data_IF_542560583462
#
_entry.id   IF_542560583462
#
_cell.length_a   1.000
_cell.length_b   1.000
_cell.length_c   1.000
_cell.angle_alpha   90.00
_cell.angle_beta   90.00
_cell.angle_gamma   90.00
#
_symmetry.space_group_name_H-M   'P 1'
#
loop_
_entity.id
_entity.type
_entity.pdbx_description
1 polymer ?
#
# COMPACT_ATOMS: atom_id res chain seq x y z
N UNK A 1 11.24 12.17 5.73
CA UNK A 1 10.21 13.81 6.43
C UNK A 1 10.71 14.73 5.07
N UNK A 2 11.66 15.34 4.64
CA UNK A 2 11.69 16.21 3.92
C UNK A 2 11.01 16.08 2.55
N UNK A 3 11.32 15.01 1.92
CA UNK A 3 10.58 14.59 0.66
C UNK A 3 8.75 14.79 0.47
N UNK A 4 8.72 14.26 2.51
CA UNK A 4 6.95 14.79 2.92
C UNK A 4 6.77 16.02 2.24
N UNK A 5 7.04 16.86 3.09
CA UNK A 5 7.25 18.27 3.13
C UNK A 5 7.26 19.48 1.64
N UNK A 6 7.96 18.82 1.27
CA UNK A 6 8.65 19.48 -0.43
C UNK A 6 7.20 19.10 -1.54
N UNK A 7 6.64 17.60 -1.03
CA UNK A 7 5.67 17.17 -1.82
C UNK A 7 4.05 17.75 -1.55
N UNK A 8 4.30 17.68 0.14
CA UNK A 8 2.69 18.21 0.26
C UNK A 8 2.39 19.66 -0.06
N UNK A 9 3.63 20.77 0.53
CA UNK A 9 3.50 21.63 -0.27
C UNK A 9 3.18 22.34 -1.87
N UNK A 10 4.33 21.34 -2.24
CA UNK A 10 3.96 21.68 -3.87
C UNK A 10 2.29 21.03 -4.23
N UNK A 11 1.89 20.53 -3.82
CA UNK A 11 0.53 19.83 -4.60
C UNK A 11 -0.16 20.27 -3.54
N UNK A 12 -0.47 21.01 -2.64
CA UNK A 12 -1.28 21.12 -1.37
C UNK A 12 -1.55 23.17 -1.58
N UNK A 13 -0.63 23.83 -2.35
CA UNK A 13 -0.96 24.78 -2.72
C UNK A 13 -2.07 25.36 -3.01
N UNK A 14 -2.46 26.67 -2.28
CA UNK A 14 -4.17 27.26 -2.71
C UNK A 14 -5.27 26.60 -2.18
N UNK A 15 -4.67 25.11 -1.28
CA UNK A 15 -5.57 24.85 -0.50
C UNK A 15 -6.54 25.08 0.55
N UNK A 16 -5.38 26.32 1.54
CA UNK A 16 -5.15 26.23 3.14
C UNK A 16 -4.25 25.75 4.00
N UNK A 17 -3.73 24.75 3.36
CA UNK A 17 -2.61 23.84 3.83
C UNK A 17 -1.53 24.26 4.09
N UNK A 18 -1.27 25.12 3.16
CA UNK A 18 0.15 25.38 2.94
C UNK A 18 0.31 27.11 3.60
N UNK A 19 1.94 27.09 4.58
CA UNK A 19 1.44 28.74 4.75
C UNK A 19 1.78 29.98 3.47
N UNK A 20 1.27 30.70 3.73
CA UNK A 20 0.68 31.79 2.85
C UNK A 20 0.02 31.46 2.23
N UNK A 21 -1.08 30.24 2.21
CA UNK A 21 -2.40 30.51 1.36
C UNK A 21 -3.20 31.38 1.69
N UNK A 22 -4.33 31.48 0.80
CA UNK A 22 -5.48 32.87 1.28
C UNK A 22 -6.26 32.43 2.24
N UNK A 23 -6.46 31.25 2.14
CA UNK A 23 -7.02 30.29 3.23
C UNK A 23 -6.87 29.45 4.32
N UNK A 24 -5.43 30.16 4.64
CA UNK A 24 -4.78 29.43 5.69
C UNK A 24 -4.84 29.59 6.83
N UNK A 25 -5.45 28.85 7.97
CA UNK A 25 -5.68 29.61 9.03
C UNK A 25 -4.78 30.38 10.05
N UNK A 26 -3.69 30.00 9.70
CA UNK A 26 -2.38 30.42 10.45
C UNK A 26 -2.50 32.09 9.55
N UNK A 27 -2.95 32.06 8.60
CA UNK A 27 -2.68 33.92 8.46
C UNK A 27 -3.17 34.94 9.41
N UNK A 28 -4.33 34.65 10.34
CA UNK A 28 -5.00 35.25 10.78
C UNK A 28 -4.06 35.61 12.24
N UNK A 29 -3.30 34.70 12.28
CA UNK A 29 -2.52 34.88 13.41
C UNK A 29 -1.38 36.30 13.86
N UNK A 30 -1.76 37.25 14.58
CA UNK A 30 -1.45 37.92 14.89
C UNK A 30 0.35 37.80 14.70
N UNK A 31 1.58 36.69 15.24
CA UNK A 31 2.75 36.48 15.03
C UNK A 31 2.97 36.23 13.60
N UNK A 32 1.77 35.98 12.85
CA UNK A 32 1.99 35.60 11.63
C UNK A 32 2.25 37.19 10.46
N UNK A 33 1.60 38.49 10.91
CA UNK A 33 1.57 39.51 10.44
C UNK A 33 2.62 40.12 9.45
N UNK A 34 2.39 40.42 8.05
CA UNK A 34 3.39 40.64 7.66
C UNK A 34 4.34 39.65 6.86
N UNK A 35 4.32 38.29 7.48
CA UNK A 35 5.41 37.56 6.83
C UNK A 35 5.38 37.20 5.61
N UNK A 36 6.38 37.10 4.45
CA UNK A 36 6.43 36.43 3.43
C UNK A 36 6.82 35.01 3.62
N UNK A 37 6.12 34.40 2.53
CA UNK A 37 6.14 32.89 2.40
C UNK A 37 7.40 32.25 1.46
N UNK A 38 8.29 32.28 0.83
CA UNK A 38 9.06 31.57 0.00
C UNK A 38 8.87 30.25 -0.26
N UNK A 39 7.45 30.11 -0.62
CA UNK A 39 7.00 28.32 -0.89
C UNK A 39 7.88 27.70 -2.28
N UNK A 40 8.29 28.24 -3.29
CA UNK A 40 8.68 27.78 -4.21
C UNK A 40 10.30 27.46 -3.83
N UNK A 41 11.04 28.54 -3.24
CA UNK A 41 12.11 28.40 -2.25
C UNK A 41 12.01 27.12 -1.06
N UNK A 42 11.13 27.04 -0.40
CA UNK A 42 10.90 25.73 0.53
C UNK A 42 10.94 24.57 0.14
N UNK A 43 9.41 24.57 -1.29
CA UNK A 43 10.16 23.14 -1.98
C UNK A 43 11.05 22.64 -2.54
N UNK A 44 11.87 23.50 -2.82
CA UNK A 44 13.28 23.18 -3.60
C UNK A 44 14.24 22.89 -2.53
N UNK A 45 14.33 23.24 -1.26
CA UNK A 45 14.97 23.36 -0.08
C UNK A 45 14.85 21.74 0.26
N UNK A 46 13.56 21.25 0.70
CA UNK A 46 13.33 20.22 1.24
C UNK A 46 13.13 18.79 -0.13
N UNK A 47 12.93 19.13 -0.97
CA UNK A 47 13.31 18.20 -2.47
C UNK A 47 15.03 18.22 -2.29
N UNK A 48 15.78 18.88 -2.72
CA UNK A 48 17.14 18.83 -2.45
C UNK A 48 17.75 17.97 -1.19
N UNK A 49 16.93 18.43 -0.26
CA UNK A 49 17.48 17.95 1.34
C UNK A 49 17.06 16.86 1.03
N UNK A 50 16.12 15.45 0.83
CA UNK A 50 15.62 14.57 0.34
C UNK A 50 16.73 13.82 -0.45
N UNK A 51 16.93 14.66 -1.88
CA UNK A 51 17.73 13.78 -2.52
C UNK A 51 19.53 13.94 -2.32
N UNK A 52 19.54 14.66 -1.14
CA UNK A 52 21.07 14.69 -0.66
C UNK A 52 20.64 13.39 1.20
N UNK A 53 20.51 13.48 0.99
CA UNK A 53 19.96 12.96 2.45
C UNK A 53 20.33 11.32 2.17
N UNK A 54 18.52 10.97 1.33
CA UNK A 54 18.78 9.82 0.25
C UNK A 54 20.27 9.38 -0.18
N UNK A 55 21.00 10.07 -1.18
CA UNK A 55 22.33 10.03 -1.53
C UNK A 55 23.27 8.82 -0.65
N UNK A 56 23.07 9.41 0.81
CA UNK A 56 24.26 9.34 1.74
C UNK A 56 24.40 7.42 2.26
N UNK A 57 23.38 7.30 2.14
CA UNK A 57 22.85 5.79 2.49
C UNK A 57 23.36 4.68 1.90
N UNK A 58 23.69 5.06 0.56
CA UNK A 58 24.06 4.22 -0.67
C UNK A 58 23.51 3.34 -1.32
N UNK A 59 23.70 2.49 -2.27
CA UNK A 59 22.45 2.24 -3.35
C UNK A 59 23.13 0.18 -2.94
N UNK A 60 23.47 -0.25 -2.58
CA UNK A 60 23.39 -1.86 -2.01
C UNK A 60 21.83 -2.56 -1.68
N UNK A 61 21.36 -2.93 -2.51
CA UNK A 61 19.68 -3.86 -2.29
C UNK A 61 20.07 -5.50 -2.10
N UNK A 62 19.15 -5.74 -1.21
CA UNK A 62 19.32 -7.30 -1.37
C UNK A 62 18.73 -8.09 -2.56
N UNK A 63 19.36 -9.19 -3.41
CA UNK A 63 19.43 -9.57 -4.41
C UNK A 63 17.90 -10.58 -4.45
N UNK A 64 17.24 -10.69 -5.19
CA UNK A 64 16.24 -11.73 -5.39
C UNK A 64 17.07 -12.85 -6.03
N UNK A 65 16.55 -13.96 -5.90
CA UNK A 65 16.93 -15.42 -6.50
C UNK A 65 16.44 -15.73 -7.73
N UNK A 66 15.29 -15.17 -7.92
CA UNK A 66 14.06 -15.51 -8.88
C UNK A 66 13.19 -16.48 -8.77
N UNK A 67 13.70 -17.38 -7.59
CA UNK A 67 12.67 -17.86 -7.63
C UNK A 67 11.37 -17.84 -6.59
N UNK A 68 10.10 -18.00 -6.84
CA UNK A 68 9.01 -17.37 -5.98
C UNK A 68 8.49 -18.85 -5.21
N UNK A 69 8.88 -19.86 -5.15
CA UNK A 69 8.66 -20.36 -3.41
C UNK A 69 9.70 -21.52 -3.44
N UNK A 70 9.63 -22.00 -2.50
CA UNK A 70 10.25 -22.39 -1.69
C UNK A 70 10.22 -23.85 -2.06
N UNK A 71 11.39 -25.13 -2.37
CA UNK A 71 11.34 -26.28 -2.43
C UNK A 71 10.84 -26.82 -0.74
N UNK A 72 9.85 -27.92 -1.05
CA UNK A 72 9.85 -29.40 0.47
C UNK A 72 10.75 -29.63 1.05
N UNK A 73 10.87 -29.90 2.25
CA UNK A 73 12.13 -29.54 3.03
C UNK A 73 13.08 -28.34 3.23
N UNK A 74 12.45 -27.28 2.56
CA UNK A 74 13.75 -26.32 2.51
C UNK A 74 12.60 -24.71 2.95
N UNK A 75 12.96 -24.37 4.09
CA UNK A 75 11.92 -22.99 4.97
C UNK A 75 12.79 -21.91 3.96
N UNK A 76 14.24 -22.25 4.45
CA UNK A 76 15.29 -20.74 4.07
C UNK A 76 16.25 -20.98 3.30
N UNK A 77 16.96 -19.58 2.92
CA UNK A 77 17.85 -19.94 2.16
C UNK A 77 17.41 -19.90 0.41
N UNK A 78 16.22 -19.89 0.07
CA UNK A 78 15.70 -19.90 -1.42
C UNK A 78 15.43 -18.62 -2.21
N UNK A 79 15.43 -16.95 -1.15
CA UNK A 79 15.08 -16.34 -2.03
C UNK A 79 15.36 -15.17 -0.85
N UNK A 80 16.32 -14.03 -0.80
CA UNK A 80 17.27 -13.37 0.07
C UNK A 80 16.38 -12.33 0.10
N UNK A 81 15.51 -11.65 -1.20
CA UNK A 81 14.47 -10.64 -0.85
C UNK A 81 13.05 -10.51 -0.29
N UNK A 82 12.64 -12.16 -0.32
CA UNK A 82 11.40 -12.51 0.32
C UNK A 82 12.25 -12.41 2.22
N UNK A 83 13.15 -13.05 2.34
CA UNK A 83 13.46 -14.08 3.70
C UNK A 83 14.08 -12.38 4.68
N UNK A 84 14.51 -10.95 3.94
CA UNK A 84 14.46 -9.92 4.45
C UNK A 84 13.20 -9.37 5.21
N UNK A 85 11.70 -10.37 5.41
CA UNK A 85 10.49 -10.21 6.00
C UNK A 85 10.12 -10.79 6.57
N UNK A 86 11.25 -12.69 6.51
CA UNK A 86 11.05 -13.34 7.06
C UNK A 86 11.80 -14.52 8.16
N UNK A 87 12.92 -13.31 8.45
CA UNK A 87 13.73 -13.61 9.42
C UNK A 87 13.73 -13.15 10.59
N UNK A 88 14.31 -13.63 12.13
CA UNK A 88 14.15 -13.30 12.88
C UNK A 88 15.17 -11.94 13.15
N UNK A 89 16.16 -11.94 12.53
CA UNK A 89 17.12 -10.28 12.72
C UNK A 89 17.61 -10.21 11.22
N UNK A 90 18.15 -9.12 11.23
CA UNK A 90 18.61 -8.83 10.12
C UNK A 90 19.65 -7.68 10.18
N UNK A 91 20.96 -8.30 10.75
CA UNK A 91 22.07 -7.41 11.28
C UNK A 91 23.16 -8.32 9.97
N UNK A 92 22.59 -9.28 8.88
CA UNK A 92 23.17 -9.94 8.15
C UNK A 92 22.55 -9.33 6.86
N UNK A 93 21.48 -8.71 6.91
CA UNK A 93 21.00 -7.92 5.63
C UNK A 93 21.47 -6.46 5.76
N UNK A 94 22.46 -6.03 4.22
CA UNK A 94 22.88 -4.58 4.44
C UNK A 94 21.91 -3.58 3.89
N UNK A 95 20.65 -3.85 3.21
CA UNK A 95 19.26 -3.22 2.58
C UNK A 95 18.96 -2.35 3.87
N UNK A 96 18.59 -3.30 5.09
CA UNK A 96 18.16 -2.62 6.69
C UNK A 96 19.05 -2.04 7.03
N UNK A 97 18.23 -0.72 7.46
CA UNK A 97 19.19 0.08 7.91
C UNK A 97 18.58 0.28 9.53
N UNK A 98 17.35 0.19 9.71
CA UNK A 98 16.52 0.11 11.30
C UNK A 98 16.19 -1.01 11.18
N UNK A 99 15.71 -2.08 11.46
CA UNK A 99 14.42 -2.50 12.40
C UNK A 99 13.89 -2.67 13.57
N UNK A 100 13.20 -3.15 14.05
CA UNK A 100 12.27 -3.52 15.20
C UNK A 100 12.41 -5.37 15.04
N UNK A 101 13.33 -6.04 16.14
CA UNK A 101 13.99 -7.16 16.83
C UNK A 101 12.56 -8.13 17.41
N UNK A 102 12.07 -8.92 17.07
CA UNK A 102 11.11 -10.03 17.87
C UNK A 102 12.16 -10.86 18.84
N UNK A 103 11.73 -10.94 19.95
CA UNK A 103 12.37 -12.19 20.74
C UNK A 103 11.21 -13.03 21.54
N UNK A 104 11.11 -14.25 21.29
CA UNK A 104 10.46 -15.31 22.42
C UNK A 104 10.83 -15.19 23.68
N UNK A 105 12.22 -15.12 24.06
CA UNK A 105 12.77 -15.13 25.34
C UNK A 105 12.54 -14.13 26.27
N UNK A 106 12.70 -12.37 25.48
CA UNK A 106 12.08 -11.37 25.94
C UNK A 106 10.66 -11.43 26.02
N UNK A 107 9.94 -12.45 25.14
CA UNK A 107 8.24 -12.07 25.87
C UNK A 107 7.76 -10.92 24.30
N UNK A 108 8.43 -10.66 23.61
CA UNK A 108 8.35 -9.86 22.68
C UNK A 108 8.25 -10.61 21.09
N UNK A 109 6.62 -10.52 20.76
CA UNK A 109 6.54 -12.01 19.46
C UNK A 109 5.42 -11.06 19.08
N UNK A 110 5.10 -11.42 17.56
CA UNK A 110 3.28 -10.96 17.07
C UNK A 110 3.20 -12.19 16.35
N UNK A 111 2.19 -12.22 15.72
CA UNK A 111 1.52 -13.12 15.05
C UNK A 111 1.19 -12.99 13.49
N UNK A 112 1.88 -11.90 13.04
CA UNK A 112 1.95 -11.76 11.60
C UNK A 112 2.31 -12.41 10.44
N UNK A 113 3.18 -13.46 10.89
CA UNK A 113 3.17 -14.77 10.23
C UNK A 113 2.22 -15.99 9.41
N UNK A 114 0.93 -15.94 10.79
CA UNK A 114 0.02 -16.79 10.83
C UNK A 114 -1.29 -15.91 10.31
N UNK A 115 -1.21 -14.87 10.67
CA UNK A 115 -2.15 -14.00 9.98
C UNK A 115 -2.27 -13.56 8.40
N UNK A 116 -1.18 -13.20 7.97
CA UNK A 116 -0.68 -13.52 6.39
C UNK A 116 -1.39 -14.76 5.76
N UNK A 117 -1.17 -15.52 6.54
CA UNK A 117 -1.52 -17.00 5.85
C UNK A 117 -3.27 -17.41 5.86
N UNK A 118 -3.65 -17.18 6.78
CA UNK A 118 -5.26 -17.18 6.96
C UNK A 118 -5.98 -16.29 6.85
N UNK A 119 -5.84 -14.80 6.65
CA UNK A 119 -6.50 -13.87 6.45
C UNK A 119 -6.51 -12.99 7.78
N UNK A 120 -7.41 -12.28 7.72
CA UNK A 120 -7.82 -11.08 8.97
C UNK A 120 -8.53 -10.09 8.50
N UNK A 121 -9.80 -10.38 7.49
CA UNK A 121 -10.61 -9.65 7.33
C UNK A 121 -10.43 -8.65 5.92
N UNK A 122 -9.18 -9.05 5.67
CA UNK A 122 -8.23 -7.91 4.70
C UNK A 122 -8.14 -8.21 3.63
N UNK A 123 -7.39 -7.58 2.54
CA UNK A 123 -6.69 -7.94 1.53
C UNK A 123 -6.23 -7.02 0.46
N UNK A 124 -5.13 -6.86 -0.35
CA UNK A 124 -5.30 -6.08 -1.40
C UNK A 124 -5.87 -5.67 -2.46
N UNK A 125 -6.61 -4.30 -2.53
CA UNK A 125 -7.47 -4.32 -3.92
C UNK A 125 -7.13 -4.46 -5.37
N UNK A 126 -7.82 -4.86 -5.84
CA UNK A 126 -7.55 -4.69 -7.87
C UNK A 126 -6.59 -3.69 -8.29
N UNK A 127 -6.97 -2.57 -7.54
CA UNK A 127 -6.02 -1.15 -7.98
C UNK A 127 -4.47 -1.96 -8.05
N UNK A 128 -4.36 -2.14 -6.70
CA UNK A 128 -3.04 -2.59 -5.86
C UNK A 128 -2.50 -4.04 -6.91
N UNK A 129 -2.78 -4.57 -7.32
CA UNK A 129 -2.69 -5.92 -8.24
C UNK A 129 -2.58 -5.37 -9.86
N UNK A 130 -3.30 -4.59 -9.86
CA UNK A 130 -3.27 -4.21 -11.76
C UNK A 130 -1.95 -3.06 -11.43
N UNK A 131 -1.45 -2.82 -10.89
CA UNK A 131 -0.21 -1.15 -10.93
C UNK A 131 0.88 -2.04 -10.76
N UNK A 132 1.25 -3.25 -10.84
CA UNK A 132 1.96 -4.11 -11.03
C UNK A 132 2.58 -4.55 -12.79
N UNK A 133 3.58 -4.23 -13.46
CA UNK A 133 3.70 -4.57 -15.18
C UNK A 133 4.25 -5.59 -14.76
N UNK A 134 4.27 -6.23 -16.73
CA UNK A 134 4.22 -7.45 -17.17
C UNK A 134 6.58 -7.43 -17.15
N UNK A 135 6.85 -8.83 -17.17
CA UNK A 135 7.86 -8.77 -16.77
C UNK A 135 8.41 -8.24 -17.86
N UNK A 136 7.93 -7.81 -18.78
CA UNK A 136 8.59 -7.35 -20.38
C UNK A 136 8.78 -5.33 -19.55
N UNK A 137 8.34 -4.58 -18.50
CA UNK A 137 8.20 -3.54 -18.42
C UNK A 137 6.65 -2.75 -18.69
N UNK A 138 6.01 -3.43 -19.33
CA UNK A 138 4.79 -2.54 -19.75
C UNK A 138 3.79 -2.99 -19.04
N UNK A 139 2.59 -2.08 -19.21
CA UNK A 139 1.26 -2.43 -18.01
C UNK A 139 0.80 -3.22 -18.67
N UNK A 140 -0.17 -4.40 -18.25
CA UNK A 140 -0.84 -5.42 -18.78
C UNK A 140 -1.84 -4.74 -19.67
N UNK A 141 -2.11 -3.44 -20.10
CA UNK A 141 -3.30 -3.85 -21.15
C UNK A 141 -2.27 -3.69 -22.61
N UNK A 142 -1.09 -3.05 -22.08
CA UNK A 142 0.06 -2.78 -23.41
C UNK A 142 0.75 -3.70 -23.74
N UNK A 143 0.42 -4.89 -22.86
CA UNK A 143 1.22 -6.49 -23.24
C UNK A 143 -0.06 -7.84 -23.65
N UNK A 144 0.51 -8.19 -25.08
CA UNK A 144 -0.52 -9.23 -25.45
C UNK A 144 -0.02 -10.51 -24.94
N UNK A 145 0.93 -10.82 -23.96
CA UNK A 145 1.09 -12.04 -23.03
C UNK A 145 0.21 -12.16 -21.73
N UNK A 146 -0.33 -11.02 -21.03
CA UNK A 146 -1.13 -10.78 -19.87
C UNK A 146 -2.29 -11.78 -20.14
N UNK A 147 -2.31 -13.01 -19.46
CA UNK A 147 -3.06 -14.31 -18.66
C UNK A 147 -4.33 -13.79 -18.75
N UNK A 148 -4.76 -12.91 -18.44
CA UNK A 148 -6.17 -11.90 -17.93
C UNK A 148 -6.41 -12.20 -16.66
N UNK A 149 -7.16 -12.32 -15.97
CA UNK A 149 -7.34 -12.24 -14.44
C UNK A 149 -8.56 -13.22 -13.78
N UNK A 150 -8.84 -14.34 -14.48
CA UNK A 150 -9.84 -15.23 -14.26
C UNK A 150 -9.82 -16.37 -12.78
N UNK A 151 -8.17 -16.20 -12.78
CA UNK A 151 -7.28 -16.67 -12.13
C UNK A 151 -6.65 -15.79 -11.41
N UNK A 152 -6.30 -15.92 -9.63
CA UNK A 152 -5.44 -14.97 -9.34
C UNK A 152 -3.90 -15.43 -9.99
N UNK A 153 -3.56 -17.05 -10.15
CA UNK A 153 -2.41 -17.40 -10.76
C UNK A 153 -2.64 -16.79 -12.34
N UNK A 154 -3.83 -16.54 -12.67
CA UNK A 154 -3.26 -15.61 -13.96
C UNK A 154 -3.13 -14.88 -13.85
N UNK A 155 -3.59 -13.64 -12.97
CA UNK A 155 -3.36 -12.43 -12.83
C UNK A 155 -2.05 -11.65 -13.10
N UNK A 156 -1.10 -13.11 -12.15
CA UNK A 156 0.10 -12.83 -12.03
C UNK A 156 1.15 -13.49 -12.62
N UNK A 157 0.89 -14.38 -13.71
CA UNK A 157 1.30 -15.32 -14.47
C UNK A 157 2.32 -13.93 -15.65
N UNK A 158 3.90 -14.10 -15.49
CA UNK A 158 4.50 -13.50 -16.52
C UNK A 158 4.05 -12.18 -15.86
N UNK A 159 4.24 -11.62 -14.91
CA UNK A 159 4.11 -10.79 -14.20
C UNK A 159 5.44 -10.01 -13.14
N UNK A 160 5.51 -8.77 -12.90
CA UNK A 160 6.38 -8.18 -11.99
C UNK A 160 6.73 -9.57 -10.74
N UNK A 161 8.21 -9.51 -9.90
CA UNK A 161 8.03 -11.07 -9.08
C UNK A 161 7.57 -10.35 -7.80
N UNK A 162 7.57 -8.94 -7.92
CA UNK A 162 7.13 -8.87 -6.32
C UNK A 162 5.38 -9.07 -6.18
N UNK A 163 4.80 -8.67 -6.89
CA UNK A 163 3.75 -9.88 -7.06
C UNK A 163 3.42 -11.07 -6.78
N UNK A 164 4.30 -12.02 -7.49
CA UNK A 164 4.55 -13.08 -7.02
C UNK A 164 5.17 -13.59 -5.80
N UNK A 165 5.73 -13.03 -4.93
CA UNK A 165 6.64 -13.14 -3.82
C UNK A 165 5.54 -12.72 -2.70
N UNK A 166 4.91 -11.84 -2.65
CA UNK A 166 4.39 -10.81 -1.96
C UNK A 166 2.60 -11.17 -2.26
N UNK A 167 1.72 -11.50 -2.80
CA UNK A 167 0.32 -12.22 -2.87
C UNK A 167 0.21 -13.16 -3.10
N UNK A 168 -0.70 -14.28 -2.01
CA UNK A 168 -1.04 -15.49 -2.75
C UNK A 168 -1.82 -15.76 -3.87
N UNK A 169 -1.33 -16.82 -4.53
CA UNK A 169 -2.19 -17.22 -5.78
C UNK A 169 -2.29 -18.88 -5.49
N UNK A 170 -3.57 -19.43 -6.09
CA UNK A 170 -3.80 -21.04 -6.11
C UNK A 170 -2.81 -21.91 -6.12
N UNK A 171 -1.50 -21.95 -6.99
CA UNK A 171 -0.39 -22.92 -6.92
C UNK A 171 0.83 -22.65 -5.35
N UNK A 172 0.49 -21.61 -4.70
CA UNK A 172 1.73 -21.59 -4.24
C UNK A 172 1.77 -22.53 -2.65
N UNK A 173 2.70 -23.37 -2.27
CA UNK A 173 2.41 -23.62 -1.19
C UNK A 173 2.54 -23.20 0.22
N UNK A 174 1.84 -23.55 0.57
CA UNK A 174 1.22 -22.90 2.21
C UNK A 174 2.39 -23.37 2.98
N UNK A 175 3.02 -24.79 3.36
CA UNK A 175 3.82 -25.43 4.15
C UNK A 175 4.87 -25.82 3.31
N UNK A 176 6.14 -25.53 3.81
CA UNK A 176 7.52 -26.61 2.93
C UNK A 176 8.21 -27.12 4.60
N UNK A 177 7.71 -27.11 5.47
CA UNK A 177 8.48 -27.54 6.67
C UNK A 177 7.91 -29.07 6.56
N UNK A 178 8.80 -30.18 6.79
CA UNK A 178 8.20 -31.16 7.22
C UNK A 178 7.19 -31.48 8.21
N UNK A 179 7.28 -30.72 9.65
CA UNK A 179 7.13 -30.57 10.73
C UNK A 179 5.31 -30.51 10.60
N UNK A 180 4.93 -29.46 9.56
CA UNK A 180 3.50 -29.13 9.12
C UNK A 180 2.60 -29.98 8.96
N UNK A 181 1.26 -30.38 9.42
CA UNK A 181 0.32 -31.02 8.86
C UNK A 181 0.26 -30.27 7.02
N UNK A 182 0.40 -29.46 7.02
CA UNK A 182 0.25 -29.10 5.40
C UNK A 182 1.17 -29.10 4.52
N UNK A 183 2.40 -29.21 5.24
CA UNK A 183 3.66 -29.56 3.71
C UNK A 183 3.54 -30.06 2.92
N UNK A 184 3.95 -28.99 2.05
CA UNK A 184 3.67 -29.72 0.23
C UNK A 184 2.20 -29.29 0.15
N UNK A 185 1.26 -28.90 0.67
CA UNK A 185 -0.09 -28.35 0.52
C UNK A 185 -0.28 -26.94 -0.07
N UNK A 186 -0.96 -26.72 -1.39
CA UNK A 186 -1.25 -25.38 -1.75
C UNK A 186 -1.99 -24.41 -1.10
N UNK A 187 -2.01 -23.41 -1.15
CA UNK A 187 -2.92 -22.42 -0.65
C UNK A 187 -4.42 -22.48 -1.36
N UNK A 188 -4.74 -23.13 -2.16
CA UNK A 188 -5.97 -23.72 -2.52
C UNK A 188 -6.27 -24.98 -1.97
N UNK A 189 -5.44 -25.99 -1.32
CA UNK A 189 -6.02 -26.64 -0.63
C UNK A 189 -6.15 -26.51 0.78
N UNK A 190 -5.10 -25.57 1.35
CA UNK A 190 -5.40 -25.22 2.63
C UNK A 190 -7.17 -23.89 2.87
N UNK A 191 -7.25 -23.56 1.62
CA UNK A 191 -8.41 -22.94 1.97
C UNK A 191 -9.71 -23.20 1.78
N UNK A 192 -9.89 -24.72 1.50
CA UNK A 192 -10.84 -25.50 1.25
C UNK A 192 -11.30 -26.25 2.88
N UNK A 193 -12.62 -26.22 2.84
CA UNK A 193 -13.16 -27.36 4.32
C UNK A 193 -13.21 -28.81 3.20
N UNK A 194 -11.73 -29.47 4.63
CA UNK A 194 -11.87 -30.48 4.17
C UNK A 194 -13.43 -31.75 4.14
N UNK A 195 -14.44 -31.55 4.70
CA UNK A 195 -15.60 -31.96 4.47
C UNK A 195 -16.61 -32.08 3.30
N UNK A 196 -16.29 -30.84 2.52
CA UNK A 196 -17.02 -30.55 1.44
C UNK A 196 -16.29 -30.42 0.52
N UNK A 197 -14.74 -29.84 0.83
CA UNK A 197 -13.63 -29.59 -0.82
C UNK A 197 -13.97 -28.40 -1.02
N UNK A 198 -14.88 -27.26 -0.34
CA UNK A 198 -15.52 -26.06 -1.55
C UNK A 198 -14.28 -25.01 -0.91
N UNK A 199 -14.20 -24.12 -1.11
CA UNK A 199 -13.36 -22.99 -0.79
C UNK A 199 -14.10 -21.98 0.07
N UNK A 200 -13.11 -21.91 1.59
CA UNK A 200 -13.75 -20.48 1.95
C UNK A 200 -12.98 -19.38 2.23
N UNK A 201 -12.01 -19.04 1.63
CA UNK A 201 -11.14 -18.39 1.96
C UNK A 201 -11.72 -17.06 2.27
N UNK A 202 -12.40 -16.74 0.92
CA UNK A 202 -13.27 -15.20 0.67
C UNK A 202 -14.81 -15.19 1.69
N UNK A 203 -15.54 -16.28 1.86
CA UNK A 203 -16.97 -16.71 2.14
C UNK A 203 -17.06 -16.98 4.07
N UNK A 204 -15.84 -17.43 4.66
CA UNK A 204 -15.62 -17.48 5.89
C UNK A 204 -16.36 -16.42 6.84
N UNK A 205 -17.18 -16.93 7.59
CA UNK A 205 -18.54 -16.77 8.49
C UNK A 205 -17.47 -15.61 9.71
N UNK A 206 -16.34 -16.42 10.18
CA UNK A 206 -15.18 -15.81 10.89
C UNK A 206 -14.28 -15.45 10.10
N UNK A 207 -14.33 -14.22 10.78
CA UNK A 207 -13.78 -12.55 10.23
C UNK A 207 -11.76 -13.13 10.51
N UNK A 208 -11.47 -13.42 11.02
CA UNK A 208 -10.10 -13.51 11.23
C UNK A 208 -9.22 -14.57 10.58
N UNK A 209 -10.17 -14.93 9.48
CA UNK A 209 -9.53 -16.34 8.84
C UNK A 209 -10.57 -15.90 7.41
N UNK A 210 -10.77 -14.83 6.95
CA UNK A 210 -11.24 -14.45 6.09
C UNK A 210 -10.40 -13.78 5.16
N UNK A 211 -10.11 -13.31 3.78
CA UNK A 211 -9.69 -12.61 2.76
C UNK A 211 -10.81 -12.04 2.06
N UNK A 212 -11.15 -10.73 2.33
CA UNK A 212 -12.80 -10.33 1.99
C UNK A 212 -11.95 -9.52 0.27
N UNK A 213 -11.02 -9.51 0.01
CA UNK A 213 -10.84 -9.07 -1.54
C UNK A 213 -10.12 -10.54 -2.24
N UNK A 214 -10.52 -11.30 -1.83
CA UNK A 214 -9.51 -12.34 -2.38
C UNK A 214 -7.72 -12.84 -2.66
N UNK A 215 -7.78 -11.55 -2.42
CA UNK A 215 -5.74 -10.91 -2.85
C UNK A 215 -5.42 -11.30 -1.33
N UNK A 216 -4.94 -12.12 -0.93
CA UNK A 216 -4.36 -12.46 0.23
C UNK A 216 -3.01 -11.84 0.35
N UNK A 217 -2.21 -10.95 0.77
CA UNK A 217 -0.64 -10.46 1.37
C UNK A 217 -0.32 -12.07 1.99
N UNK A 218 0.87 -12.24 1.08
CA UNK A 218 2.38 -12.63 1.54
C UNK A 218 3.49 -12.40 2.39
N UNK A 219 3.91 -10.80 1.40
CA UNK A 219 4.90 -10.26 2.86
C UNK A 219 4.92 -10.31 4.26
N UNK A 220 5.62 -11.02 4.69
CA UNK A 220 6.04 -11.18 5.99
C UNK A 220 5.11 -12.58 6.47
N UNK A 221 5.11 -13.23 5.28
CA UNK A 221 5.00 -14.96 6.20
C UNK A 221 6.29 -15.72 5.83
N UNK A 222 6.51 -16.89 6.91
CA UNK A 222 7.55 -17.56 6.98
C UNK A 222 7.35 -18.81 6.55
N UNK A 223 7.92 -19.66 6.37
CA UNK A 223 7.56 -21.00 5.62
C UNK A 223 8.61 -22.03 7.10
N UNK A 224 8.72 -21.42 8.37
CA UNK A 224 9.07 -21.67 9.30
C UNK A 224 7.93 -22.38 9.94
N UNK A 225 7.70 -23.31 10.15
CA UNK A 225 6.60 -23.79 11.02
C UNK A 225 5.88 -23.34 12.86
N UNK A 226 6.84 -23.58 12.74
CA UNK A 226 7.30 -23.24 14.77
C UNK A 226 6.72 -21.86 14.54
N UNK A 227 6.43 -20.49 14.03
CA UNK A 227 5.99 -19.63 14.10
C UNK A 227 4.46 -19.31 13.46
N UNK A 228 4.30 -20.68 12.61
CA UNK A 228 2.59 -20.23 11.90
C UNK A 228 1.59 -21.89 12.37
N UNK A 229 1.94 -22.08 13.44
CA UNK A 229 1.23 -23.18 13.57
C UNK A 229 0.08 -22.90 14.06
N UNK A 230 -0.70 -21.88 14.60
CA UNK A 230 -1.73 -21.67 15.36
C UNK A 230 -1.82 -20.35 15.61
N UNK A 231 -2.57 -19.50 16.03
CA UNK A 231 -3.21 -18.05 16.44
C UNK A 231 -2.32 -17.66 17.90
N UNK A 232 -1.46 -18.50 18.35
CA UNK A 232 -0.62 -18.11 19.37
C UNK A 232 0.42 -17.14 20.10
N UNK A 233 0.55 -16.16 18.77
CA UNK A 233 1.36 -15.25 18.20
C UNK A 233 2.83 -15.51 19.07
N UNK A 234 2.97 -17.11 18.12
CA UNK A 234 4.91 -17.37 17.81
C UNK A 234 5.66 -16.68 16.88
N UNK A 235 5.14 -15.52 15.83
CA UNK A 235 6.10 -14.81 15.12
C UNK A 235 7.39 -14.10 16.06
N UNK A 236 8.53 -14.21 15.68
CA UNK A 236 9.74 -13.05 15.82
C UNK A 236 10.02 -13.18 14.60
N UNK A 237 9.80 -13.18 13.45
CA UNK A 237 10.38 -12.70 12.12
C UNK A 237 10.81 -10.51 12.35
N UNK A 238 11.90 -10.33 12.49
CA UNK A 238 12.23 -8.79 12.14
C UNK A 238 11.49 -8.56 11.36
N UNK A 239 11.09 -6.83 11.89
CA UNK A 239 10.19 -5.77 10.76
C UNK A 239 10.98 -4.97 10.51
N UNK A 240 11.47 -4.74 9.04
CA UNK A 240 12.52 -3.44 8.55
C UNK A 240 11.69 -2.30 8.50
N UNK A 241 12.00 -1.23 9.54
CA UNK A 241 11.61 0.03 9.47
C UNK A 241 12.01 0.86 8.22
N UNK A 242 13.52 0.91 8.33
CA UNK A 242 13.98 1.58 7.02
C UNK A 242 15.45 0.92 5.93
N UNK A 243 14.73 1.01 5.05
CA UNK A 243 15.57 0.19 4.24
C UNK A 243 16.01 1.25 2.97
N UNK A 244 17.80 0.47 2.21
CA UNK A 244 17.88 1.54 1.16
C UNK A 244 16.93 1.64 -0.25
N UNK A 245 16.11 0.10 -0.31
CA UNK A 245 15.27 1.02 -1.46
C UNK A 245 14.01 2.11 -0.99
N UNK A 246 13.96 2.56 0.19
CA UNK A 246 13.00 3.53 0.21
C UNK A 246 13.56 4.70 0.00
N UNK A 247 14.86 4.95 0.49
CA UNK A 247 16.02 6.02 0.45
C UNK A 247 16.38 6.06 -1.62
N UNK A 248 16.11 5.29 -1.93
CA UNK A 248 16.76 4.90 -3.85
C UNK A 248 15.18 5.68 -4.21
N UNK A 249 14.16 5.17 -4.00
CA UNK A 249 12.86 6.06 -3.95
C UNK A 249 12.34 7.26 -3.95
N UNK A 250 12.87 7.39 -2.88
CA UNK A 250 12.91 8.92 -2.13
C UNK A 250 13.60 9.37 -2.87
N UNK A 251 15.18 9.37 -3.57
CA UNK A 251 16.00 10.26 -4.51
C UNK A 251 14.94 10.61 -5.85
N UNK A 252 14.63 9.38 -6.44
CA UNK A 252 14.42 9.17 -7.68
C UNK A 252 13.08 10.20 -7.75
N UNK A 253 12.29 10.27 -6.93
CA UNK A 253 11.52 10.77 -6.70
C UNK A 253 11.46 12.58 -6.69
N UNK A 254 12.43 12.99 -5.62
CA UNK A 254 12.49 14.09 -5.37
C UNK A 254 13.52 15.13 -6.64
N UNK A 255 14.00 14.02 -7.06
CA UNK A 255 14.85 14.35 -8.39
C UNK A 255 13.90 14.68 -9.88
N UNK A 256 13.06 13.70 -9.63
CA UNK A 256 11.74 14.11 -10.93
C UNK A 256 10.76 15.31 -10.46
N UNK A 257 10.60 15.91 -9.05
CA UNK A 257 9.63 17.09 -8.43
C UNK A 257 10.46 17.78 -8.75
N UNK A 258 12.43 18.25 -8.67
CA UNK A 258 12.81 19.25 -8.64
C UNK A 258 12.95 19.41 -10.49
N UNK A 259 13.22 18.65 -11.41
CA UNK A 259 12.86 18.56 -12.61
C UNK A 259 11.44 18.72 -13.36
N UNK A 260 10.31 19.18 -12.57
CA UNK A 260 8.70 19.20 -12.77
C UNK A 260 8.37 18.00 -13.24
N UNK A 261 8.55 17.21 -13.16
CA UNK A 261 8.06 15.26 -13.62
C UNK A 261 8.53 15.45 -14.91
N UNK A 262 9.51 15.61 -15.59
CA UNK A 262 9.94 15.52 -16.78
C UNK A 262 11.05 15.01 -17.48
N UNK A 263 12.12 14.77 -16.28
CA UNK A 263 13.30 14.13 -16.29
C UNK A 263 13.87 13.94 -15.07
N UNK A 264 14.51 12.65 -15.40
CA UNK A 264 15.99 12.34 -13.80
C UNK A 264 16.74 12.36 -14.35
N UNK A 265 18.08 12.18 -13.46
CA UNK A 265 19.12 12.25 -13.59
C UNK A 265 19.78 10.42 -13.39
N UNK A 266 20.92 10.51 -14.06
CA UNK A 266 22.16 9.16 -13.76
C UNK A 266 21.70 8.77 -12.55
N UNK A 267 21.63 8.41 -11.50
CA UNK A 267 21.74 8.20 -10.56
C UNK A 267 20.64 7.48 -10.26
N UNK A 268 19.26 8.27 -10.13
CA UNK A 268 18.02 8.17 -10.15
C UNK A 268 17.82 6.97 -11.25
N UNK A 269 18.09 6.74 -12.70
CA UNK A 269 18.09 5.99 -13.78
C UNK A 269 19.03 4.34 -13.31
N UNK A 270 19.91 4.50 -12.97
CA UNK A 270 20.62 3.59 -11.87
C UNK A 270 20.40 3.09 -10.84
N UNK A 271 19.56 3.50 -9.97
CA UNK A 271 17.80 3.30 -9.24
C UNK A 271 17.81 2.53 -8.83
N UNK A 272 15.89 2.89 -10.01
CA UNK A 272 15.51 2.30 -11.31
C UNK A 272 15.83 0.87 -11.44
N UNK A 273 16.68 0.89 -12.07
CA UNK A 273 17.39 -0.50 -12.98
C UNK A 273 17.48 -1.23 -12.10
N UNK A 274 18.06 -0.85 -10.46
CA UNK A 274 18.33 -1.96 -10.16
C UNK A 274 17.10 -2.57 -9.06
N UNK A 275 16.25 -1.88 -8.33
CA UNK A 275 15.26 -1.92 -8.28
C UNK A 275 14.45 -2.79 -9.39
N UNK A 276 14.12 -3.24 -11.05
CA UNK A 276 13.17 -3.28 -11.70
C UNK A 276 14.22 -4.74 -11.66
N UNK A 277 15.45 -4.88 -11.62
CA UNK A 277 16.61 -6.01 -12.19
C UNK A 277 15.74 -6.92 -11.04
N UNK A 278 16.01 -6.25 -9.67
CA UNK A 278 15.57 -7.35 -8.67
C UNK A 278 13.80 -8.20 -8.93
N UNK A 279 13.24 -6.82 -9.21
CA UNK A 279 12.27 -7.60 -9.47
C UNK A 279 11.40 -8.56 -10.58
N UNK A 280 12.63 -8.58 -11.07
CA UNK A 280 12.24 -9.45 -12.57
C UNK A 280 11.87 -8.60 -13.83
N UNK A 281 11.94 -7.45 -13.61
CA UNK A 281 10.70 -6.32 -15.04
C UNK A 281 12.32 -6.01 -15.70
N UNK A 282 11.83 -5.92 -17.09
CA UNK A 282 12.78 -5.05 -17.67
C UNK A 282 13.27 -3.36 -17.32
N UNK A 283 15.04 -3.38 -17.19
CA UNK A 283 15.03 -2.02 -16.97
C UNK A 283 14.76 -1.04 -17.58
N UNK A 284 14.40 -1.41 -18.61
CA UNK A 284 14.03 0.22 -19.50
C UNK A 284 12.78 0.50 -18.96
N UNK A 285 13.00 1.34 -18.08
CA UNK A 285 11.51 1.80 -17.60
C UNK A 285 11.32 2.90 -18.88
N UNK A 286 12.08 3.42 -20.19
CA UNK A 286 11.75 4.37 -21.05
C UNK A 286 10.19 3.87 -21.82
N UNK A 287 11.07 2.34 -21.93
CA UNK A 287 9.11 1.39 -22.68
C UNK A 287 8.15 1.76 -22.24
N UNK A 288 8.31 1.66 -20.66
CA UNK A 288 7.11 1.33 -19.64
C UNK A 288 6.42 2.90 -20.08
N UNK A 289 7.28 3.88 -19.64
CA UNK A 289 6.92 5.24 -19.81
C UNK A 289 5.96 5.57 -21.05
N UNK A 290 6.80 5.47 -21.94
CA UNK A 290 5.91 5.15 -23.58
C UNK A 290 4.50 4.35 -23.25
N UNK A 291 4.88 3.23 -23.18
CA UNK A 291 3.12 2.63 -23.04
C UNK A 291 2.25 3.08 -22.02
N UNK A 292 2.58 3.42 -21.01
CA UNK A 292 1.57 4.22 -20.05
C UNK A 292 0.56 4.86 -20.85
N UNK A 293 -0.61 4.63 -20.40
CA UNK A 293 -2.15 5.31 -20.32
C UNK A 293 -2.35 5.94 -19.22
N UNK A 294 -2.15 7.04 -18.40
CA UNK A 294 -2.86 7.41 -17.48
C UNK A 294 -4.53 7.03 -17.33
N UNK A 295 -5.32 7.45 -18.29
CA UNK A 295 -6.86 6.82 -18.36
C UNK A 295 -7.00 5.73 -18.17
N UNK A 296 -5.93 4.50 -18.30
CA UNK A 296 -6.58 3.27 -17.56
C UNK A 296 -6.07 2.64 -16.43
N UNK A 297 -4.79 3.58 -16.15
CA UNK A 297 -4.45 3.45 -14.80
C UNK A 297 -5.57 3.74 -13.29
N UNK A 298 -6.23 2.91 -12.43
CA UNK A 298 -7.29 2.84 -11.56
C UNK A 298 -6.16 3.04 -10.73
N UNK A 299 -5.06 3.07 -9.92
CA UNK A 299 -4.12 4.23 -8.58
C UNK A 299 -4.38 5.45 -8.65
N UNK A 300 -4.57 5.95 -7.41
CA UNK A 300 -4.68 6.96 -7.01
C UNK A 300 -3.25 7.92 -7.14
N UNK A 301 -2.21 7.22 -7.51
CA UNK A 301 -0.89 7.64 -7.32
C UNK A 301 -0.69 8.94 -9.06
N UNK A 302 -1.87 8.31 -9.98
CA UNK A 302 -2.31 9.20 -10.85
C UNK A 302 -2.28 10.15 -10.98
N UNK A 303 -2.62 10.77 -9.99
CA UNK A 303 -3.44 12.40 -9.65
C UNK A 303 -2.68 13.07 -8.09
N UNK A 304 -2.48 14.22 -9.11
CA UNK A 304 -2.70 15.38 -7.82
C UNK A 304 -3.15 16.41 -7.67
N UNK A 305 -4.13 16.40 -6.35
CA UNK A 305 -5.67 17.00 -6.92
C UNK A 305 -5.91 16.54 -7.65
N UNK A 306 -6.98 17.34 -8.82
CA UNK A 306 -7.50 16.63 -9.77
C UNK A 306 -7.18 17.03 -11.00
N UNK A 307 -5.52 16.99 -11.40
CA UNK A 307 -4.86 17.22 -12.32
C UNK A 307 -3.86 15.26 -12.34
N UNK A 308 -4.03 15.09 -13.73
CA UNK A 308 -3.08 13.92 -13.91
C UNK A 308 -1.40 14.00 -13.69
N UNK A 309 -0.56 14.26 -12.76
CA UNK A 309 0.83 13.69 -12.76
C UNK A 309 1.56 13.81 -14.82
N UNK A 310 2.69 13.47 -14.90
CA UNK A 310 3.48 13.11 -16.06
C UNK A 310 3.39 11.44 -15.82
N UNK A 311 3.81 11.13 -16.86
CA UNK A 311 4.09 9.69 -16.88
C UNK A 311 5.27 8.67 -16.48
N UNK A 312 6.33 9.89 -16.32
CA UNK A 312 7.39 9.48 -15.61
C UNK A 312 7.39 9.63 -13.99
N UNK A 313 6.74 10.69 -13.34
CA UNK A 313 6.07 10.45 -12.53
C UNK A 313 5.76 9.52 -11.87
N UNK A 314 4.36 9.51 -12.50
CA UNK A 314 3.73 8.33 -12.38
C UNK A 314 4.20 7.00 -12.48
N UNK A 315 5.21 6.73 -12.83
CA UNK A 315 5.81 5.22 -12.74
C UNK A 315 7.18 5.42 -11.66
N UNK A 316 7.76 6.33 -11.45
CA UNK A 316 7.93 6.60 -10.01
C UNK A 316 7.18 5.93 -8.82
N UNK A 317 5.96 6.91 -8.54
CA UNK A 317 5.12 6.37 -7.64
C UNK A 317 4.41 5.35 -7.84
N UNK A 318 4.24 4.38 -9.02
CA UNK A 318 3.89 3.12 -8.99
C UNK A 318 5.35 1.97 -8.44
N UNK A 319 6.38 2.50 -9.34
CA UNK A 319 7.48 1.81 -8.42
C UNK A 319 7.68 1.67 -6.94
N UNK A 320 7.20 3.05 -6.53
CA UNK A 320 6.81 3.48 -4.56
C UNK A 320 6.44 2.28 -4.67
N UNK A 321 4.65 2.65 -4.80
CA UNK A 321 3.78 1.59 -4.32
C UNK A 321 4.04 -0.15 -4.25
N UNK A 322 5.15 -0.55 -5.71
CA UNK A 322 5.04 -2.08 -5.74
C UNK A 322 6.11 -2.24 -4.87
N UNK A 323 7.46 -1.29 -4.48
CA UNK A 323 8.36 -1.53 -3.56
C UNK A 323 8.11 -1.53 -2.18
N UNK A 324 7.61 -0.73 -1.99
CA UNK A 324 7.13 -0.63 -0.36
C UNK A 324 5.33 -1.63 -0.22
N UNK A 325 5.20 -2.24 -0.51
CA UNK A 325 3.94 -2.63 -0.65
C UNK A 325 3.90 -3.48 1.12
N UNK A 326 2.88 -2.92 1.57
CA UNK A 326 2.65 -4.05 3.44
C UNK A 326 3.81 -3.39 4.34
N UNK A 327 4.70 -2.08 3.83
CA UNK A 327 5.64 -1.48 4.86
C UNK A 327 4.50 0.07 5.26
N UNK A 328 3.36 0.16 5.48
CA UNK A 328 2.88 1.25 6.04
C UNK A 328 3.41 2.72 5.52
N UNK A 329 3.80 2.52 4.29
CA UNK A 329 3.63 3.87 4.03
C UNK A 329 2.32 4.72 2.78
N UNK A 330 1.93 3.75 2.12
CA UNK A 330 1.26 4.38 1.49
C UNK A 330 0.00 5.20 1.87
N UNK A 331 -0.62 5.55 2.39
CA UNK A 331 -1.48 6.04 3.19
C UNK A 331 -0.67 7.63 3.05
N UNK A 332 0.59 7.53 3.76
CA UNK A 332 1.31 9.22 4.09
C UNK A 332 1.60 9.58 2.35
N UNK A 333 2.12 8.66 1.55
CA UNK A 333 2.17 9.11 0.13
C UNK A 333 1.05 9.85 -0.65
N UNK A 334 0.13 9.19 -0.04
CA UNK A 334 -1.53 9.26 -1.03
C UNK A 334 -1.87 11.14 -0.04
N UNK A 335 -1.32 11.24 0.78
CA UNK A 335 -1.42 12.22 1.45
C UNK A 335 -0.69 13.74 1.13
N UNK A 336 0.72 13.33 1.54
CA UNK A 336 1.37 14.29 0.37
C UNK A 336 1.46 14.21 -1.76
N UNK A 337 0.61 13.51 -2.24
CA UNK A 337 0.35 13.81 -3.28
C UNK A 337 -0.77 14.22 -3.56
N UNK A 338 -1.66 14.72 -2.37
CA UNK A 338 -2.97 15.04 -3.15
C UNK A 338 -3.75 14.28 -3.44
N UNK A 339 -3.98 12.61 -3.64
CA UNK A 339 -4.33 12.01 -4.56
C UNK A 339 -6.07 11.69 -4.39
N UNK A 340 -6.66 11.95 -3.14
CA UNK A 340 -8.04 11.65 -2.75
C UNK A 340 -8.64 13.14 -3.39
N UNK A 341 -8.43 14.06 -4.20
CA UNK A 341 -9.08 14.83 -4.28
C UNK A 341 -10.72 14.74 -5.64
N UNK A 342 -10.27 13.38 -6.04
CA UNK A 342 -11.39 12.82 -6.75
C UNK A 342 -12.76 12.55 -6.16
N UNK A 343 -12.22 11.40 -5.19
CA UNK A 343 -12.84 11.04 -4.14
C UNK A 343 -13.87 12.57 -3.31
N UNK A 344 -13.73 13.31 -3.53
CA UNK A 344 -14.81 14.21 -2.95
C UNK A 344 -15.86 14.75 -3.96
N UNK A 345 -15.92 14.25 -5.49
CA UNK A 345 -16.99 14.15 -6.21
C UNK A 345 -17.35 12.80 -6.96
N UNK A 346 -16.54 12.21 -6.67
CA UNK A 346 -16.84 10.28 -7.33
C UNK A 346 -16.32 9.59 -6.28
N UNK A 347 -17.11 8.78 -5.61
CA UNK A 347 -17.07 7.42 -4.84
C UNK A 347 -16.06 6.99 -5.22
N UNK A 348 -15.24 5.88 -4.34
CA UNK A 348 -14.43 4.85 -5.14
C UNK A 348 -15.08 3.97 -4.39
N UNK A 349 -15.24 2.56 -5.27
CA UNK A 349 -15.51 1.55 -4.50
C UNK A 349 -14.36 0.24 -4.86
N UNK A 350 -13.80 0.29 -3.69
CA UNK A 350 -12.70 -0.94 -3.55
C UNK A 350 -13.95 -2.30 -4.35
N UNK A 351 -12.25 -2.85 -5.12
CA UNK A 351 -12.48 -4.26 -5.98
C UNK A 351 -11.57 -5.11 -5.57
N UNK A 352 -12.08 -6.85 -5.56
CA UNK A 352 -10.88 -7.75 -5.21
C UNK A 352 -10.49 -8.59 -6.75
N UNK A 353 -11.07 -9.45 -6.57
CA UNK A 353 -10.62 -10.89 -7.74
C UNK A 353 -11.43 -10.61 -8.22
N UNK A 354 -11.51 -11.36 -9.85
CA UNK A 354 -12.58 -11.69 -10.64
C UNK A 354 -12.92 -12.88 -10.30
N UNK A 355 -14.25 -12.78 -9.32
CA UNK A 355 -14.87 -14.30 -8.71
C UNK A 355 -16.10 -14.40 -9.61
N UNK A 356 -16.65 -13.53 -9.95
CA UNK A 356 -18.25 -14.18 -10.59
C UNK A 356 -17.84 -14.46 -12.34
N UNK A 357 -16.44 -14.48 -12.84
CA UNK A 357 -16.30 -15.59 -13.94
C UNK A 357 -16.24 -16.67 -13.81
N UNK A 358 -15.36 -17.05 -13.02
CA UNK A 358 -14.52 -18.74 -12.72
C UNK A 358 -14.89 -18.69 -11.25
N UNK A 359 -14.04 -18.39 -10.27
CA UNK A 359 -13.52 -18.43 -8.93
C UNK A 359 -15.32 -18.92 -8.43
N UNK A 360 -16.44 -18.50 -8.01
CA UNK A 360 -17.52 -18.92 -7.00
C UNK A 360 -17.84 -20.11 -7.83
N UNK A 361 -17.02 -20.81 -8.70
CA UNK A 361 -18.03 -22.27 -8.85
C UNK A 361 -17.03 -23.01 -7.93
N UNK A 362 -16.37 -22.61 -7.21
CA UNK A 362 -15.30 -23.70 -6.30
C UNK A 362 -16.16 -23.08 -4.76
N UNK A 363 -16.91 -22.51 -4.74
CA UNK A 363 -17.53 -22.31 -3.85
C UNK A 363 -19.05 -22.88 -3.38
N UNK A 364 -19.67 -23.03 -2.04
CA UNK A 364 -20.95 -23.45 -2.26
C UNK A 364 -22.05 -23.37 -3.16
N UNK A 365 -22.53 -24.12 -3.54
CA UNK A 365 -24.20 -23.58 -4.16
C UNK A 365 -24.88 -22.41 -3.62
N UNK A 366 -24.80 -22.72 -2.12
CA UNK A 366 -25.98 -22.01 -1.30
C UNK A 366 -24.83 -20.34 -0.71
N UNK A 367 -24.47 -19.98 -1.45
CA UNK A 367 -23.39 -18.94 -1.60
C UNK A 367 -24.48 -17.75 -1.48
N UNK A 368 -24.02 -16.71 -0.40
CA UNK A 368 -24.94 -15.95 0.05
C UNK A 368 -24.74 -14.32 -0.76
N UNK A 369 -24.62 -13.57 -1.58
CA UNK A 369 -24.27 -12.60 -2.35
C UNK A 369 -25.71 -12.30 -2.59
N UNK A 370 -26.76 -12.19 -1.76
CA UNK A 370 -28.53 -11.59 -2.27
C UNK A 370 -28.44 -9.79 -1.82
N UNK A 371 -27.42 -8.91 -1.49
CA UNK A 371 -27.38 -8.17 -1.57
C UNK A 371 -28.40 -7.68 0.17
N UNK A 372 -28.24 -8.87 0.98
CA UNK A 372 -28.54 -8.79 2.52
C UNK A 372 -28.07 -8.55 3.10
N UNK A 373 -28.16 -7.75 4.00
CA UNK A 373 -27.64 -7.97 5.72
C UNK A 373 -26.31 -8.62 5.83
N UNK A 374 -26.70 -9.83 5.74
CA UNK A 374 -26.25 -11.29 6.13
C UNK A 374 -25.52 -12.09 4.79
N UNK A 375 -25.41 -10.87 3.89
CA UNK A 375 -24.42 -11.35 2.35
C UNK A 375 -23.04 -11.19 2.69
N UNK A 376 -22.56 -12.53 1.72
CA UNK A 376 -21.07 -12.87 2.33
C UNK A 376 -20.06 -12.05 1.41
N UNK A 377 -20.74 -11.90 -0.24
CA UNK A 377 -19.79 -11.33 -1.14
C UNK A 377 -20.79 -10.36 -1.92
N UNK A 378 -20.35 -9.57 -2.83
CA UNK A 378 -21.14 -8.16 -3.64
C UNK A 378 -21.80 -9.42 -4.29
N UNK A 379 -23.15 -8.93 -4.60
CA UNK A 379 -23.92 -9.90 -5.95
C UNK A 379 -23.32 -9.58 -7.61
N UNK A 380 -23.40 -10.78 -8.09
CA UNK A 380 -23.19 -10.84 -9.16
C UNK A 380 -23.73 -9.52 -10.46
N UNK A 381 -24.65 -9.26 -10.31
CA UNK A 381 -25.46 -7.88 -10.71
C UNK A 381 -24.20 -6.55 -10.46
N UNK A 382 -23.60 -6.78 -9.18
CA UNK A 382 -22.64 -5.53 -9.05
C UNK A 382 -21.47 -5.39 -10.28
N UNK A 383 -21.35 -6.48 -10.57
CA UNK A 383 -19.84 -6.88 -11.61
C UNK A 383 -19.04 -7.95 -11.58
N UNK A 384 -18.01 -8.42 -12.41
CA UNK A 384 -17.63 -9.38 -12.14
C UNK A 384 -16.44 -9.08 -10.61
N UNK A 385 -15.93 -8.38 -10.69
CA UNK A 385 -14.71 -8.77 -9.40
C UNK A 385 -16.18 -8.36 -8.13
N UNK A 386 -15.44 -8.94 -7.01
CA UNK A 386 -16.12 -8.66 -5.25
C UNK A 386 -15.52 -7.28 -4.91
N UNK A 387 -16.87 -6.76 -4.28
CA UNK A 387 -16.92 -5.30 -3.52
C UNK A 387 -17.26 -5.77 -2.38
N UNK A 388 -15.91 -5.59 -1.29
CA UNK A 388 -15.97 -6.11 0.24
C UNK A 388 -17.36 -5.23 0.96
N UNK A 389 -16.87 -3.88 0.49
CA UNK A 389 -18.24 -2.94 1.39
C UNK A 389 -19.73 -2.71 0.40
N UNK A 390 -19.12 -3.14 -0.56
CA UNK A 390 -20.77 -3.35 -1.19
C UNK A 390 -21.59 -4.73 -1.41
N UNK A 391 -21.09 -5.40 -0.53
CA UNK A 391 -21.74 -6.43 -0.31
C UNK A 391 -23.16 -6.66 0.37
N UNK A 392 -23.56 -5.96 0.84
CA UNK A 392 -25.45 -5.20 1.24
C UNK A 392 -25.49 -4.31 0.57
N UNK A 393 -26.67 -3.93 0.26
CA UNK A 393 -27.11 -2.83 -0.49
C UNK A 393 -28.25 -1.83 0.33
N UNK A 394 -28.50 -2.67 1.96
CA UNK A 394 -28.96 -2.39 2.94
C UNK A 394 -28.67 -0.66 3.70
N UNK A 395 -29.92 -0.28 3.67
CA UNK A 395 -29.58 1.41 4.19
C UNK A 395 -28.47 1.73 5.25
N UNK A 396 -28.36 0.94 5.75
CA UNK A 396 -27.69 0.76 7.49
C UNK A 396 -26.00 0.51 6.92
N UNK A 397 -25.79 -0.05 5.66
CA UNK A 397 -24.36 -0.12 5.17
C UNK A 397 -23.74 1.24 4.68
N UNK A 398 -23.24 2.08 5.36
CA UNK A 398 -22.99 3.45 5.06
C UNK A 398 -21.66 3.07 3.60
N UNK A 399 -21.20 2.43 3.15
CA UNK A 399 -20.09 2.18 2.48
C UNK A 399 -20.63 1.16 1.49
N UNK A 400 -21.98 1.24 1.12
CA UNK A 400 -21.99 0.10 -0.17
C UNK A 400 -22.40 0.89 -1.44
N UNK A 401 -22.24 2.15 -1.50
CA UNK A 401 -21.67 3.15 -2.22
C UNK A 401 -20.48 3.47 -2.60
N UNK A 402 -19.82 2.84 -1.86
CA UNK A 402 -17.84 3.44 -2.05
C UNK A 402 -17.74 4.64 -1.08
N UNK A 403 -16.56 4.74 -0.98
CA UNK A 403 -15.41 5.57 -0.04
C UNK A 403 -15.60 7.14 -0.95
N UNK A 404 -15.79 8.30 -0.04
CA UNK A 404 -16.01 9.69 -0.21
C UNK A 404 -14.59 9.87 0.37
N UNK A 405 -14.19 11.48 0.22
CA UNK A 405 -13.45 11.93 0.69
C UNK A 405 -13.29 13.29 1.16
N UNK A 406 -12.96 13.37 2.44
CA UNK A 406 -13.09 15.21 3.12
C UNK A 406 -12.22 15.65 2.67
N UNK A 407 -12.19 17.32 2.14
CA UNK A 407 -10.71 17.78 2.36
C UNK A 407 -10.15 18.10 3.68
N UNK A 408 -10.77 17.96 4.64
CA UNK A 408 -10.10 18.24 6.28
C UNK A 408 -9.03 16.85 6.34
N UNK A 409 -9.40 16.00 5.58
CA UNK A 409 -8.70 14.68 6.07
C UNK A 409 -7.25 14.86 5.91
N UNK A 410 -6.58 15.48 4.57
CA UNK A 410 -5.15 15.74 4.67
C UNK A 410 -4.75 16.41 5.58
N UNK A 411 -5.11 16.98 6.43
CA UNK A 411 -4.47 17.24 7.59
C UNK A 411 -5.10 16.86 9.51
N UNK A 412 -4.21 16.36 9.81
CA UNK A 412 -5.43 15.62 11.41
C UNK A 412 -5.64 16.81 12.35
N UNK A 413 -7.01 16.89 12.82
CA UNK A 413 -7.46 17.57 13.76
C UNK A 413 -6.29 17.53 15.11
N UNK A 414 -5.85 19.13 15.82
CA UNK A 414 -5.62 19.05 16.85
C UNK A 414 -6.75 19.11 18.22
N UNK A 415 -5.82 18.78 18.95
CA UNK A 415 -7.26 18.54 20.22
C UNK A 415 -7.54 20.11 20.73
N UNK A 416 -9.16 19.97 21.16
CA UNK A 416 -9.14 21.35 21.73
C UNK A 416 -8.61 21.70 22.85
N UNK A 417 -8.35 20.81 23.63
CA UNK A 417 -7.43 20.94 24.99
C UNK A 417 -6.16 21.51 25.07
N UNK A 418 -5.14 21.04 23.28
CA UNK A 418 -3.95 21.55 23.10
C UNK A 418 -4.47 23.38 22.96
N UNK A 419 -4.77 23.47 21.88
CA UNK A 419 -5.79 24.68 21.57
C UNK A 419 -5.78 25.37 22.88
N UNK A 420 -6.58 25.15 23.52
CA UNK A 420 -6.63 25.88 25.18
C UNK A 420 -5.41 26.21 26.12
N UNK A 421 -4.69 25.00 26.16
CA UNK A 421 -3.79 25.06 26.69
C UNK A 421 -2.48 25.94 26.04
N UNK A 422 -3.09 26.54 24.78
CA UNK A 422 -2.10 27.45 24.22
C UNK A 422 -2.43 28.66 24.62
N UNK A 423 -3.48 28.56 25.35
CA UNK A 423 -3.97 30.65 25.76
C UNK A 423 -3.61 30.50 27.39
N UNK A 424 -3.10 31.61 27.43
CA UNK A 424 -2.97 31.80 29.12
C UNK A 424 -3.99 32.03 30.07
N UNK A 425 -5.00 32.07 29.39
CA UNK A 425 -6.38 32.44 30.27
C UNK A 425 -6.90 31.73 29.71
N UNK A 426 -6.97 30.55 29.04
CA UNK A 426 -7.67 29.22 28.47
C UNK A 426 -8.88 29.04 27.81
N UNK A 427 -8.76 30.87 27.03
CA UNK A 427 -9.51 31.34 26.05
C UNK A 427 -9.37 30.60 24.48
N UNK A 428 -10.04 30.18 24.10
CA UNK A 428 -9.50 29.36 22.92
C UNK A 428 -9.62 30.62 21.38
N UNK A 429 -10.05 31.76 22.20
CA UNK A 429 -9.89 33.00 21.29
C UNK A 429 -8.48 33.41 21.19
N UNK A 430 -8.05 33.60 21.98
CA UNK A 430 -6.21 34.04 23.00
C UNK A 430 -5.43 32.81 22.40
N UNK A 431 -5.44 31.55 22.06
CA UNK A 431 -4.76 30.38 21.49
C UNK A 431 -3.86 30.98 20.53
N UNK A 432 -2.05 30.71 20.89
CA UNK A 432 -1.21 30.53 20.19
C UNK A 432 -1.08 29.51 19.19
N UNK A 433 -2.22 28.53 19.31
CA UNK A 433 -2.35 27.66 18.18
C UNK A 433 -3.74 27.85 17.38
N UNK A 434 -3.63 27.64 16.08
CA UNK A 434 -5.01 27.49 15.68
C UNK A 434 -5.43 26.03 14.63
N UNK A 435 -6.66 25.68 14.69
CA UNK A 435 -6.89 24.68 13.96
C UNK A 435 -6.64 24.39 12.60
N UNK A 436 -6.26 23.10 12.11
CA UNK A 436 -6.23 22.85 10.95
C UNK A 436 -7.14 23.26 9.81
N UNK A 437 -6.94 24.16 8.66
CA UNK A 437 -8.44 23.72 7.94
C UNK A 437 -9.10 22.71 7.83
N UNK A 438 -10.72 23.54 7.63
CA UNK A 438 -11.69 22.59 7.63
C UNK A 438 -12.39 21.54 8.66
N UNK A 439 -11.00 21.76 9.93
CA UNK A 439 -11.22 21.13 10.99
C UNK A 439 -12.25 22.47 12.41
N UNK A 440 -13.32 22.11 13.03
CA UNK A 440 -13.59 22.93 13.66
C UNK A 440 -13.08 22.56 15.33
N UNK A 441 -12.41 24.02 15.64
CA UNK A 441 -11.77 24.52 16.96
C UNK A 441 -13.72 24.31 17.90
N UNK A 442 -14.16 23.19 18.38
CA UNK A 442 -14.81 22.44 19.14
C UNK A 442 -15.11 21.06 19.57
N UNK A 443 -15.40 20.95 20.31
CA UNK A 443 -15.37 19.61 21.29
C UNK A 443 -16.45 18.49 20.28
N UNK A 444 -15.86 17.45 19.83
CA UNK A 444 -16.60 16.47 18.91
C UNK A 444 -17.17 16.92 17.93
N UNK A 445 -16.48 17.77 17.14
CA UNK A 445 -16.56 18.40 15.97
C UNK A 445 -16.30 17.07 14.72
N UNK A 446 -17.46 17.51 13.80
CA UNK A 446 -16.74 16.84 12.11
C UNK A 446 -16.16 17.58 11.42
N UNK A 447 -15.26 16.96 10.56
CA UNK A 447 -14.87 17.26 9.20
C UNK A 447 -16.22 18.61 8.58
N UNK A 448 -15.73 19.67 8.47
CA UNK A 448 -16.89 20.97 7.63
C UNK A 448 -16.67 20.61 6.34
N UNK A 449 -15.88 19.76 5.49
CA UNK A 449 -15.54 19.58 3.74
C UNK A 449 -14.88 18.36 4.01
#
# INVERSE_FOLDING_TARGET
MALFEGTFEKYHQGSGRVPGDANWPGAKMAYNSGKKFDIPGEIKFFLEQAKEAAKQVGSTITASTHKMQPAVGTPTGWNAYFEMFSQPALDNVPEVLLWKQYSRSLGYTHDVPYRVKVGCADGYTRAFVESFLMKSGKPKYADSNYKGDVSIADAKEGRDERLQLFVWDEKQLIDTDPTSPHSGKTYDDYGKDEKTGLQTHITNTNQEIRCITGYQPRKYYTYDYTQTPDDNRQGTDACPIFRVSEAMLNYMEADCELNNGNSIDETSKAYWKALRERAGVSPDFDATIAATDLNKEVDFGVYSGTNQVSKMLYNIRRERMNEMAGEGLRYADLIRWRSFDRMITKKWIPEGVNFWTEMYKSYGSDLKADESSDALVSSKAQGLYIRPYSRSMAASNELRDGYNWHEAYYLSPLGISDLRTAAADRDLKNSQMYQNVNWPAMAGGHAEK
#
